data_IF_075758711539
#
_entry.id   IF_075758711539
#
_cell.length_a   1.000
_cell.length_b   1.000
_cell.length_c   1.000
_cell.angle_alpha   90.00
_cell.angle_beta   90.00
_cell.angle_gamma   90.00
#
_symmetry.space_group_name_H-M   'P 1'
#
loop_
_entity.id
_entity.type
_entity.pdbx_description
1 polymer ?
#
# COMPACT_ATOMS: atom_id res chain seq x y z
N UNK A 1 12.57 16.30 -6.30
CA UNK A 1 12.13 15.99 -6.26
C UNK A 1 11.62 15.98 -5.87
N UNK A 2 11.26 14.88 -5.50
CA UNK A 2 10.54 14.52 -5.09
C UNK A 2 9.21 14.94 -5.13
N UNK A 3 9.21 15.45 -4.54
CA UNK A 3 8.27 16.04 -3.94
C UNK A 3 6.91 15.98 -4.66
N UNK A 4 7.17 16.17 -6.01
CA UNK A 4 6.07 15.79 -6.46
C UNK A 4 5.33 14.94 -7.10
N UNK A 5 5.20 14.18 -6.06
CA UNK A 5 4.64 12.97 -5.66
C UNK A 5 3.33 13.48 -5.22
N UNK A 6 3.21 14.80 -4.71
CA UNK A 6 2.29 14.94 -4.40
C UNK A 6 1.06 15.17 -5.15
N UNK A 7 0.82 14.75 -6.25
CA UNK A 7 -0.55 14.72 -6.86
C UNK A 7 -0.25 13.41 -7.70
N UNK A 8 0.49 12.68 -7.31
CA UNK A 8 0.45 10.73 -8.03
C UNK A 8 0.30 10.18 -6.96
N UNK A 9 -0.65 10.01 -6.63
CA UNK A 9 -1.11 8.90 -5.78
C UNK A 9 -1.04 7.69 -5.81
N UNK A 10 -0.56 6.88 -6.65
CA UNK A 10 0.02 5.53 -7.12
C UNK A 10 1.38 5.15 -6.85
N UNK A 11 1.35 4.45 -5.71
CA UNK A 11 2.59 3.74 -5.44
C UNK A 11 3.21 2.43 -6.20
N UNK A 12 4.69 2.34 -6.47
CA UNK A 12 5.25 1.54 -7.44
C UNK A 12 5.83 0.03 -6.69
N UNK A 13 4.85 -0.32 -5.77
CA UNK A 13 5.00 -1.64 -4.93
C UNK A 13 4.81 -2.50 -6.17
N UNK A 14 5.72 -3.64 -6.05
CA UNK A 14 5.75 -5.03 -6.42
C UNK A 14 4.61 -5.88 -5.88
N UNK A 15 3.93 -6.60 -6.34
CA UNK A 15 3.26 -8.13 -5.46
C UNK A 15 4.27 -9.03 -4.94
N UNK A 16 4.52 -9.04 -3.63
CA UNK A 16 5.57 -9.90 -2.93
C UNK A 16 6.91 -9.28 -2.34
N UNK A 17 6.62 -7.90 -2.70
CA UNK A 17 7.89 -6.99 -2.04
C UNK A 17 7.62 -6.50 -0.67
N UNK A 18 8.61 -6.47 -0.10
CA UNK A 18 8.16 -5.95 1.22
C UNK A 18 8.22 -4.60 1.73
N UNK A 19 7.20 -3.94 2.17
CA UNK A 19 7.78 -2.31 2.18
C UNK A 19 7.51 -1.65 3.91
N UNK A 20 7.61 -0.54 3.93
CA UNK A 20 7.74 -0.14 5.22
C UNK A 20 6.47 0.92 5.02
N UNK A 21 5.32 0.89 5.98
CA UNK A 21 4.24 1.94 6.10
C UNK A 21 4.92 2.42 8.17
N UNK A 22 4.91 3.55 8.06
CA UNK A 22 5.31 3.93 9.22
C UNK A 22 6.49 3.08 9.89
N UNK A 23 6.40 2.51 11.38
CA UNK A 23 7.16 1.61 11.37
C UNK A 23 6.77 0.37 11.78
N UNK A 24 6.51 -0.18 10.31
CA UNK A 24 6.09 -1.23 10.19
C UNK A 24 6.30 -1.92 9.02
N UNK A 25 6.42 -3.26 8.72
CA UNK A 25 7.51 -3.55 7.32
C UNK A 25 6.15 -4.75 6.76
N UNK A 26 5.40 -4.41 6.01
CA UNK A 26 4.27 -5.42 5.11
C UNK A 26 4.56 -5.84 3.62
N UNK A 27 4.43 -7.17 3.42
CA UNK A 27 4.32 -7.72 2.31
C UNK A 27 2.98 -7.31 1.70
N UNK A 28 3.77 -7.12 0.19
CA UNK A 28 2.32 -6.77 -0.84
C UNK A 28 1.50 -7.90 -1.59
N UNK A 29 0.25 -8.03 -0.99
CA UNK A 29 -0.54 -9.35 -1.55
C UNK A 29 -0.96 -8.66 -2.89
N UNK A 30 -1.36 -7.86 -2.77
CA UNK A 30 -2.05 -7.83 -4.00
C UNK A 30 -2.67 -6.53 -4.09
N UNK A 31 -2.68 -5.88 -5.38
CA UNK A 31 -3.26 -4.15 -5.74
C UNK A 31 -4.23 -4.11 -6.81
N UNK A 32 -5.10 -3.56 -6.34
CA UNK A 32 -6.40 -3.24 -6.80
C UNK A 32 -6.42 -2.20 -7.85
N UNK A 33 -6.36 -2.12 -8.65
CA UNK A 33 -6.45 -0.75 -9.23
C UNK A 33 -8.25 -0.29 -9.62
N UNK A 34 -8.59 0.83 -9.35
CA UNK A 34 -9.70 1.32 -9.29
C UNK A 34 -9.83 2.21 -10.77
N UNK A 35 -9.32 2.81 -11.05
CA UNK A 35 -9.41 3.88 -12.44
C UNK A 35 -8.14 4.43 -12.51
N UNK A 36 -7.86 5.40 -13.14
CA UNK A 36 -6.64 6.02 -13.80
C UNK A 36 -6.64 7.11 -12.60
N UNK A 37 -7.91 7.55 -12.33
CA UNK A 37 -7.89 9.22 -11.71
C UNK A 37 -8.09 8.46 -9.67
N UNK A 38 -8.32 7.25 -9.86
CA UNK A 38 -7.62 7.05 -8.05
C UNK A 38 -7.01 6.26 -7.61
N UNK A 39 -6.32 6.32 -6.20
CA UNK A 39 -5.00 5.53 -6.62
C UNK A 39 -5.33 3.78 -5.66
N UNK A 40 -4.50 3.36 -6.45
CA UNK A 40 -4.67 2.25 -6.30
C UNK A 40 -4.93 1.68 -4.81
N UNK A 41 -5.50 0.54 -4.45
CA UNK A 41 -5.70 0.21 -3.06
C UNK A 41 -5.00 -1.14 -2.96
N UNK A 42 -3.97 -1.65 -2.02
CA UNK A 42 -2.74 -2.37 -1.70
C UNK A 42 -3.11 -3.27 -0.48
N UNK A 43 -3.32 -4.54 -0.75
CA UNK A 43 -3.33 -5.12 0.17
C UNK A 43 -2.22 -6.25 0.66
N UNK A 44 -1.86 -5.94 2.28
CA UNK A 44 -0.50 -6.18 2.66
C UNK A 44 -0.94 -6.82 3.54
N UNK A 45 0.29 -7.40 4.07
CA UNK A 45 0.38 -8.89 5.13
C UNK A 45 1.34 -8.42 6.14
N UNK A 46 1.30 -8.81 7.13
CA UNK A 46 2.39 -8.73 8.17
C UNK A 46 3.14 -9.44 7.93
N UNK A 47 4.67 -9.69 8.03
CA UNK A 47 5.78 -10.24 8.00
C UNK A 47 5.46 -11.77 8.67
N UNK A 48 4.39 -11.99 9.45
CA UNK A 48 4.30 -13.07 10.19
C UNK A 48 3.19 -13.89 9.61
N UNK A 49 2.50 -12.91 8.97
CA UNK A 49 1.35 -13.88 8.42
C UNK A 49 0.13 -13.75 9.16
N UNK A 50 0.30 -12.98 10.07
CA UNK A 50 -0.96 -12.89 11.21
C UNK A 50 -1.79 -11.84 11.04
N UNK A 51 -1.48 -10.64 10.06
CA UNK A 51 -2.60 -9.42 10.42
C UNK A 51 -2.30 -9.49 9.07
N UNK A 52 -4.09 -8.29 8.25
CA UNK A 52 -3.73 -7.95 7.01
C UNK A 52 -4.40 -6.81 7.05
N UNK A 53 -3.62 -5.52 6.23
CA UNK A 53 -4.07 -4.24 5.94
C UNK A 53 -4.09 -3.75 4.98
N UNK A 54 -5.08 -2.53 4.51
CA UNK A 54 -5.52 -2.40 3.38
C UNK A 54 -4.68 -0.90 3.36
N UNK A 55 -3.99 -0.43 1.95
CA UNK A 55 -3.51 0.68 2.55
C UNK A 55 -4.08 1.61 1.37
N UNK A 56 -4.50 2.61 1.14
CA UNK A 56 -5.23 3.33 0.00
C UNK A 56 -3.95 4.57 0.30
N UNK A 57 -3.53 5.20 -0.52
CA UNK A 57 -2.34 6.45 -0.46
C UNK A 57 -3.17 7.09 -0.28
N UNK A 58 -2.47 8.64 0.31
CA UNK A 58 -3.80 9.29 1.21
C UNK A 58 -4.57 9.72 1.57
N UNK A 59 -5.24 8.08 1.74
CA UNK A 59 -5.92 8.17 3.27
C UNK A 59 -5.41 6.65 4.39
N UNK A 60 -4.39 6.09 4.31
CA UNK A 60 -4.07 5.58 5.35
C UNK A 60 -4.10 4.13 5.05
N UNK A 61 -3.25 3.71 5.94
CA UNK A 61 -3.31 2.05 6.33
C UNK A 61 -4.62 1.53 7.82
N UNK A 62 -5.36 0.63 6.98
CA UNK A 62 -6.29 0.05 7.57
C UNK A 62 -6.03 -1.05 8.03
N UNK A 63 -6.35 -1.68 9.49
CA UNK A 63 -6.41 -2.75 9.62
C UNK A 63 -7.60 -4.03 9.13
N UNK A 64 -7.43 -5.01 8.17
CA UNK A 64 -8.67 -5.83 7.78
C UNK A 64 -8.72 -7.15 8.56
N UNK A 65 -7.35 -7.25 9.16
CA UNK A 65 -7.73 -8.60 9.78
C UNK A 65 -6.46 -8.86 11.08
#
# INVERSE_FOLDING_TARGET
>A
EGDMAITNTKQDWGIGSVVKVGFMQLRVLGVEAINDFLPDIYTLESLDGRKRYEFIPHHGLNRIE
#
